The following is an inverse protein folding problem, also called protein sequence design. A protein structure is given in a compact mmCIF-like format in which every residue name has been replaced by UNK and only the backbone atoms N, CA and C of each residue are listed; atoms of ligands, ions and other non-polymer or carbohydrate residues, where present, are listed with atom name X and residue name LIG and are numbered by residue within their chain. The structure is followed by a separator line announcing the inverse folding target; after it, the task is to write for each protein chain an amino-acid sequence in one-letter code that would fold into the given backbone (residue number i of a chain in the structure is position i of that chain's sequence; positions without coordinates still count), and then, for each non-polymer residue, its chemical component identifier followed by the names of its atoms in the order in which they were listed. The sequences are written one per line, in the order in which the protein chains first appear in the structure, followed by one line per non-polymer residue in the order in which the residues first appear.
data_IF_302926496332
#
_entry.id   IF_302926496332
#
_cell.length_a   1.000
_cell.length_b   1.000
_cell.length_c   1.000
_cell.angle_alpha   90.00
_cell.angle_beta   90.00
_cell.angle_gamma   90.00
#
_symmetry.space_group_name_H-M   'P 1'
#
loop_
_entity.id
_entity.type
_entity.pdbx_description
1 polymer ?
#
# COMPACT_ATOMS: atom_id res chain seq x y z
N UNK A 1 -1.81 1.58 20.25
CA UNK A 1 -2.08 1.69 19.00
C UNK A 1 -1.27 2.05 17.86
N UNK A 2 -0.63 4.00 18.30
CA UNK A 2 0.15 4.24 17.14
C UNK A 2 1.35 3.48 16.63
N UNK A 3 2.27 2.75 17.98
CA UNK A 3 3.67 1.95 17.87
C UNK A 3 3.24 0.43 17.08
N UNK A 4 1.83 0.16 17.07
CA UNK A 4 1.73 -1.12 16.20
C UNK A 4 2.10 -0.30 14.61
N UNK A 5 0.35 0.18 14.76
CA UNK A 5 0.62 0.74 13.43
C UNK A 5 2.06 0.72 12.45
N UNK A 6 2.41 1.81 13.37
CA UNK A 6 4.25 2.33 12.98
C UNK A 6 4.96 0.68 12.67
N UNK A 7 4.74 0.00 13.64
CA UNK A 7 5.32 -1.08 13.59
C UNK A 7 5.39 -2.04 12.42
N UNK A 8 4.40 -2.47 12.13
CA UNK A 8 3.16 -2.98 10.99
C UNK A 8 3.81 -2.37 9.43
N UNK A 9 3.22 -1.52 9.35
CA UNK A 9 3.97 0.02 8.16
C UNK A 9 5.16 -0.79 7.42
N UNK A 10 5.80 -0.35 8.64
CA UNK A 10 7.20 -0.49 8.89
C UNK A 10 8.12 -1.82 7.98
N UNK A 11 7.46 -2.85 8.66
CA UNK A 11 7.62 -4.20 8.35
C UNK A 11 7.37 -4.93 6.88
N UNK A 12 6.39 -4.25 6.68
CA UNK A 12 5.06 -4.34 5.66
C UNK A 12 6.16 -3.46 4.36
N UNK A 13 6.58 -2.43 4.47
CA UNK A 13 6.86 -1.11 3.65
C UNK A 13 8.36 -2.01 3.16
N UNK A 14 9.17 -2.66 3.79
CA UNK A 14 10.27 -3.72 3.73
C UNK A 14 9.77 -4.92 3.00
N UNK A 15 8.83 -5.62 3.43
CA UNK A 15 8.25 -7.25 2.69
C UNK A 15 8.17 -7.45 1.53
N UNK A 16 6.68 -6.42 1.53
CA UNK A 16 6.00 -6.15 0.25
C UNK A 16 6.79 -6.13 -0.93
N UNK A 17 8.16 -5.03 -1.17
CA UNK A 17 8.90 -5.27 -2.05
C UNK A 17 9.94 -6.13 -2.74
N UNK A 18 9.45 -7.25 -1.70
CA UNK A 18 10.79 -8.22 -1.71
C UNK A 18 9.52 -9.44 -2.46
N UNK A 19 8.79 -9.54 -2.03
CA UNK A 19 7.25 -10.31 -2.71
C UNK A 19 7.08 -10.14 -3.90
N UNK A 20 6.97 -8.55 -4.32
CA UNK A 20 6.22 -7.92 -5.58
C UNK A 20 7.37 -8.32 -6.36
N UNK A 21 8.88 -8.64 -5.65
CA UNK A 21 9.84 -8.56 -6.93
C UNK A 21 10.33 -9.79 -7.26
N UNK A 22 9.96 -10.67 -6.23
CA UNK A 22 9.75 -12.20 -6.67
C UNK A 22 8.47 -13.00 -7.33
N UNK A 23 7.00 -12.19 -7.24
CA UNK A 23 5.79 -12.52 -7.59
C UNK A 23 5.36 -11.35 -8.68
N UNK A 24 5.94 -10.70 -9.57
CA UNK A 24 5.34 -9.89 -10.08
C UNK A 24 4.04 -10.39 -11.07
N UNK A 25 2.94 -9.30 -10.77
CA UNK A 25 1.71 -9.85 -11.38
C UNK A 25 1.75 -9.63 -12.75
N UNK A 26 1.79 -10.46 -13.84
CA UNK A 26 1.59 -10.75 -15.16
C UNK A 26 0.13 -10.96 -15.71
N UNK A 27 -0.69 -10.09 -15.72
CA UNK A 27 -1.93 -10.17 -16.33
C UNK A 27 -2.26 -8.99 -17.92
N UNK A 28 -3.07 -9.72 -18.94
CA UNK A 28 -3.23 -9.31 -20.11
C UNK A 28 -1.80 -9.21 -20.84
N UNK A 29 -1.93 -8.75 -21.83
CA UNK A 29 -0.20 -8.04 -23.13
C UNK A 29 -0.88 -6.54 -22.99
N UNK A 30 0.62 -5.94 -23.42
CA UNK A 30 1.54 -5.02 -23.42
C UNK A 30 1.78 -4.79 -25.48
N UNK A 31 1.32 -5.95 -26.05
CA UNK A 31 2.01 -6.44 -27.37
C UNK A 31 1.02 -5.65 -28.28
N UNK A 32 1.33 -4.95 -29.42
CA UNK A 32 0.83 -3.74 -30.04
C UNK A 32 -0.30 -4.71 -30.76
N UNK A 33 -0.49 -6.07 -31.20
CA UNK A 33 -1.28 -6.69 -31.83
C UNK A 33 -2.46 -7.15 -30.79
N UNK A 34 -2.05 -6.72 -28.92
CA UNK A 34 -3.28 -7.07 -28.22
C UNK A 34 -4.47 -6.25 -28.22
N UNK A 35 -5.58 -6.85 -27.64
CA UNK A 35 -6.35 -6.58 -27.61
C UNK A 35 -6.86 -5.01 -26.53
N UNK A 36 -7.63 -4.13 -26.93
CA UNK A 36 -7.86 -3.13 -25.40
C UNK A 36 -7.96 -3.38 -24.08
N UNK A 37 -9.27 -4.74 -24.34
CA UNK A 37 -8.67 -5.09 -22.84
C UNK A 37 -7.87 -6.35 -22.17
N UNK A 38 -7.34 -6.43 -22.99
CA UNK A 38 -5.55 -7.04 -22.56
C UNK A 38 -4.65 -5.63 -22.29
N UNK A 39 -4.54 -4.99 -22.72
CA UNK A 39 -3.59 -3.84 -22.71
C UNK A 39 -4.13 -2.81 -21.22
N UNK A 40 -5.07 -2.74 -21.50
CA UNK A 40 -5.94 -1.90 -20.10
C UNK A 40 -5.62 -2.96 -18.74
N UNK A 41 -5.61 -4.45 -18.99
CA UNK A 41 -4.99 -5.03 -17.68
C UNK A 41 -3.29 -5.41 -17.43
N UNK A 42 -2.76 -4.92 -18.77
CA UNK A 42 -1.58 -4.81 -18.31
C UNK A 42 -1.29 -3.67 -17.58
N UNK A 43 -1.76 -2.64 -18.49
CA UNK A 43 -1.27 -1.64 -17.38
C UNK A 43 -1.79 -1.48 -16.34
N UNK A 44 -2.69 -2.05 -15.68
CA UNK A 44 -3.65 -1.94 -14.27
C UNK A 44 -2.46 -3.33 -13.68
N UNK A 45 -2.01 -4.10 -14.13
CA UNK A 45 -1.03 -5.03 -13.53
C UNK A 45 0.43 -4.35 -12.88
N UNK A 46 0.77 -3.50 -14.04
CA UNK A 46 2.05 -2.43 -13.79
C UNK A 46 1.59 -1.65 -12.90
N UNK A 47 0.47 -1.08 -12.45
CA UNK A 47 0.52 -0.10 -11.80
C UNK A 47 0.44 -0.78 -10.21
N UNK A 48 -0.08 -1.75 -9.86
CA UNK A 48 -0.29 -2.75 -9.22
C UNK A 48 1.40 -3.10 -8.54
N UNK A 49 2.03 -3.61 -9.04
CA UNK A 49 3.75 -3.83 -9.05
C UNK A 49 4.23 -2.77 -9.09
N UNK A 50 4.14 -1.40 -9.46
CA UNK A 50 4.77 -0.53 -9.16
C UNK A 50 4.03 -0.14 -7.69
N UNK A 51 3.26 -0.08 -7.17
CA UNK A 51 2.76 0.14 -5.72
C UNK A 51 3.55 -0.79 -4.73
N UNK A 52 3.26 -2.03 -5.22
CA UNK A 52 3.73 -2.86 -4.60
C UNK A 52 5.71 -3.18 -4.18
N UNK A 53 6.14 -2.81 -5.33
CA UNK A 53 7.89 -2.41 -5.79
C UNK A 53 7.87 -1.23 -4.81
N UNK A 54 7.19 -0.49 -4.05
CA UNK A 54 7.35 0.91 -3.77
C UNK A 54 7.72 0.70 -1.92
N UNK A 55 8.30 1.01 -1.48
CA UNK A 55 8.34 0.58 0.32
C UNK A 55 7.16 1.88 0.61
N UNK A 56 7.46 3.00 0.29
CA UNK A 56 6.77 3.82 0.66
C UNK A 56 5.73 4.05 0.49
N UNK A 57 5.22 3.48 -0.79
CA UNK A 57 3.86 3.55 -1.08
C UNK A 57 2.88 2.45 0.02
N UNK A 58 3.90 1.23 -0.11
CA UNK A 58 3.04 0.33 0.87
C UNK A 58 2.72 0.28 2.27
N UNK A 59 4.22 0.95 2.73
CA UNK A 59 3.87 1.45 4.26
C UNK A 59 2.82 2.66 4.48
N UNK A 60 2.90 3.99 3.73
CA UNK A 60 1.80 4.48 3.58
C UNK A 60 0.32 3.94 3.38
N UNK A 61 0.21 3.15 2.83
CA UNK A 61 -1.09 2.35 2.51
C UNK A 61 -1.78 1.12 3.81
N UNK A 62 -0.92 0.78 4.12
CA UNK A 62 -1.06 0.03 5.04
C UNK A 62 -1.07 0.78 7.13
N UNK A 63 -0.33 1.72 6.57
CA UNK A 63 -0.38 2.84 7.84
C UNK A 63 -2.08 3.27 7.71
N UNK A 64 -2.16 4.04 6.71
CA UNK A 64 -3.41 4.74 6.21
C UNK A 64 -4.87 3.88 6.80
N UNK A 65 -4.47 2.33 6.21
CA UNK A 65 -5.77 1.72 6.00
C UNK A 65 -5.71 1.06 7.93
N UNK A 66 -4.48 1.17 9.02
CA UNK A 66 -4.52 0.57 9.99
C UNK A 66 -4.79 1.72 10.68
N UNK A 67 -4.65 3.37 10.33
CA UNK A 67 -5.51 4.27 11.19
C UNK A 67 -6.87 4.39 11.10
N UNK A 68 -7.51 4.09 10.13
CA UNK A 68 -8.87 4.07 9.69
C UNK A 68 -9.50 2.88 10.37
N UNK A 69 -8.99 1.56 10.62
CA UNK A 69 -9.95 0.45 10.74
C UNK A 69 -9.64 -0.15 12.55
N UNK A 70 -8.69 0.06 13.04
CA UNK A 70 -8.15 0.27 14.18
C UNK A 70 -8.87 1.37 15.48
N UNK A 71 -9.49 0.79 16.40
CA UNK A 71 -10.33 1.55 17.29
C UNK A 71 -9.81 2.58 17.79
N UNK A 72 -9.82 3.54 18.21
CA UNK A 72 -9.14 4.20 19.11
C UNK A 72 -9.64 5.49 20.00
N UNK A 73 -9.98 6.36 20.73
CA UNK A 73 -10.43 7.47 21.44
C UNK A 73 -9.50 8.49 21.03
N UNK A 74 -10.37 9.75 20.77
CA UNK A 74 -9.39 11.18 20.15
C UNK A 74 -7.94 11.26 21.08
N UNK A 75 -8.13 10.99 22.69
CA UNK A 75 -6.65 11.01 23.40
C UNK A 75 -5.40 9.92 22.83
N UNK A 76 -6.03 8.53 22.16
CA UNK A 76 -5.34 7.64 21.62
C UNK A 76 -4.68 8.15 20.45
N UNK A 77 -5.33 8.46 19.94
CA UNK A 77 -4.93 9.35 18.55
C UNK A 77 -3.88 10.27 18.27
N UNK A 78 -3.81 10.96 19.77
CA UNK A 78 -3.35 12.39 19.77
C UNK A 78 -4.00 13.54 19.38
N UNK A 79 -5.53 13.31 19.02
CA UNK A 79 -5.80 14.31 18.79
C UNK A 79 -6.40 15.32 19.79
N UNK A 80 -6.37 14.93 20.82
CA UNK A 80 -6.92 16.05 22.12
C UNK A 80 -5.47 16.90 22.38
N UNK A 81 -4.21 16.82 22.27
CA UNK A 81 -3.17 17.44 22.03
C UNK A 81 -3.12 18.61 21.33
N UNK A 82 -3.75 18.74 20.43
CA UNK A 82 -3.50 19.33 19.21
C UNK A 82 -4.85 20.52 19.79
N UNK A 83 -5.70 20.08 20.16
CA UNK A 83 -7.03 21.19 20.89
C UNK A 83 -6.96 22.15 21.85
N UNK A 84 -5.84 21.73 22.41
CA UNK A 84 -5.19 22.44 23.44
C UNK A 84 -4.07 24.14 23.12
N UNK A 85 -3.95 23.55 21.85
CA UNK A 85 -3.45 24.86 21.54
C UNK A 85 -4.12 25.38 20.75
#
# INVERSE_FOLDING_TARGET
RNLFILGFAFFMGLSMPEYFAANEMAWGSASADATLGDQALATFATVVNTIGKTGMAVGAIAAVFLDNTIPGTPEERGLTAWVRE
#
